data_IF_723102466142
#
_entry.id   IF_723102466142
#
_cell.length_a   1.000
_cell.length_b   1.000
_cell.length_c   1.000
_cell.angle_alpha   90.00
_cell.angle_beta   90.00
_cell.angle_gamma   90.00
#
_symmetry.space_group_name_H-M   'P 1'
#
loop_
_entity.id
_entity.type
_entity.pdbx_description
1 polymer ?
#
# COMPACT_ATOMS: atom_id res chain seq x y z
N UNK A 1 -11.72 11.80 9.21
CA UNK A 1 -11.39 11.05 9.79
C UNK A 1 -9.69 10.58 9.53
N UNK A 2 -8.94 10.17 10.22
CA UNK A 2 -7.08 9.79 10.07
C UNK A 2 -7.25 8.45 10.24
N UNK A 3 -6.40 7.66 8.95
CA UNK A 3 -5.87 6.52 9.09
C UNK A 3 -4.80 6.27 9.04
N UNK A 4 -3.59 5.39 10.06
CA UNK A 4 -2.36 5.28 9.94
C UNK A 4 -2.26 3.73 9.36
N UNK A 5 -1.77 3.71 8.25
CA UNK A 5 -1.18 2.09 7.62
C UNK A 5 -0.09 2.07 6.95
N UNK A 6 0.97 1.59 7.35
CA UNK A 6 2.43 1.64 6.85
C UNK A 6 3.00 2.49 7.26
N UNK A 7 2.90 3.21 7.99
CA UNK A 7 3.42 4.53 8.32
C UNK A 7 3.59 5.33 7.48
N UNK A 8 2.24 5.62 6.88
CA UNK A 8 1.22 6.87 5.91
C UNK A 8 0.10 7.09 6.77
N UNK A 9 0.32 8.06 7.23
CA UNK A 9 -1.42 9.07 7.49
C UNK A 9 -2.05 9.82 6.91
N UNK A 10 -3.35 9.15 6.51
CA UNK A 10 -3.98 9.72 5.70
C UNK A 10 -5.03 10.18 5.87
N UNK A 11 -5.73 11.45 5.70
CA UNK A 11 -6.60 12.26 6.18
C UNK A 11 -8.13 12.07 5.16
N UNK A 12 -9.07 11.52 5.67
CA UNK A 12 -10.63 11.51 4.31
C UNK A 12 -11.25 12.36 5.77
N UNK A 13 -12.14 13.19 4.61
CA UNK A 13 -13.12 14.02 4.55
C UNK A 13 -14.42 13.55 4.41
N UNK A 14 -15.16 13.00 4.51
CA UNK A 14 -16.85 13.19 4.29
C UNK A 14 -17.93 14.25 4.43
N UNK A 15 -17.96 14.69 3.23
CA UNK A 15 -18.48 15.85 2.93
C UNK A 15 -19.89 15.32 2.10
N UNK A 16 -21.41 16.14 1.79
CA UNK A 16 -22.25 15.76 1.72
C UNK A 16 -22.13 15.51 -0.26
N UNK A 17 -21.08 15.88 -0.69
CA UNK A 17 -20.72 16.14 -2.26
C UNK A 17 -20.31 14.43 -2.20
N UNK A 18 -19.65 14.04 -1.45
CA UNK A 18 -18.75 12.78 -1.27
C UNK A 18 -19.89 11.77 -1.46
N UNK A 19 -21.12 11.93 -0.65
CA UNK A 19 -22.17 10.68 -0.53
C UNK A 19 -22.63 10.58 -2.22
N UNK A 20 -22.73 11.43 -2.66
CA UNK A 20 -23.84 11.93 -3.86
C UNK A 20 -22.75 10.95 -5.38
N UNK A 21 -21.31 11.40 -4.95
CA UNK A 21 -20.50 10.81 -6.03
C UNK A 21 -20.52 8.91 -5.91
N UNK A 22 -21.16 8.56 -4.98
CA UNK A 22 -20.45 7.35 -4.76
C UNK A 22 -21.00 6.34 -5.37
N UNK A 23 -22.61 6.53 -5.73
CA UNK A 23 -23.01 5.39 -6.95
C UNK A 23 -22.39 5.47 -8.50
N UNK A 24 -21.70 6.83 -8.99
CA UNK A 24 -20.79 7.12 -9.99
C UNK A 24 -19.41 6.18 -9.37
N UNK A 25 -18.34 5.98 -8.60
CA UNK A 25 -17.57 5.72 -8.13
C UNK A 25 -17.22 4.12 -8.75
N UNK A 26 -18.62 3.39 -8.27
CA UNK A 26 -19.03 2.42 -8.20
C UNK A 26 -19.33 1.50 -9.31
N UNK A 27 -19.81 2.53 -9.91
CA UNK A 27 -20.10 2.06 -12.38
C UNK A 27 -18.87 2.18 -12.01
N UNK A 28 -18.21 3.57 -12.06
CA UNK A 28 -16.72 2.87 -12.58
C UNK A 28 -15.40 1.97 -12.00
N UNK A 29 -15.64 1.73 -10.95
CA UNK A 29 -15.21 0.47 -10.55
C UNK A 29 -15.65 -1.01 -11.22
N UNK A 30 -17.03 -1.00 -11.13
CA UNK A 30 -17.27 -1.85 -11.78
C UNK A 30 -17.17 -2.46 -13.52
N UNK A 31 -17.10 -0.85 -14.42
CA UNK A 31 -15.99 -1.25 -15.14
C UNK A 31 -14.88 -1.19 -15.62
N UNK A 32 -14.29 -0.87 -15.04
CA UNK A 32 -12.53 -0.84 -14.50
C UNK A 32 -12.34 -2.43 -14.00
N UNK A 33 -13.11 -3.25 -13.40
CA UNK A 33 -13.16 -4.76 -13.09
C UNK A 33 -13.31 -5.87 -13.85
N UNK A 34 -14.52 -5.00 -14.97
CA UNK A 34 -14.78 -5.68 -15.58
C UNK A 34 -14.30 -6.97 -17.13
N UNK A 35 -12.81 -6.36 -17.20
CA UNK A 35 -12.00 -6.99 -17.58
C UNK A 35 -11.29 -8.04 -16.83
N UNK A 36 -10.87 -7.67 -15.58
CA UNK A 36 -9.79 -8.13 -14.95
C UNK A 36 -9.00 -6.77 -14.67
N UNK A 37 -8.70 -6.31 -13.69
CA UNK A 37 -7.66 -5.43 -12.86
C UNK A 37 -6.25 -5.98 -12.23
N UNK A 38 -4.86 -5.55 -12.74
CA UNK A 38 -4.23 -6.30 -11.94
C UNK A 38 -3.66 -5.17 -10.88
N UNK A 39 -3.92 -5.30 -9.46
CA UNK A 39 -3.19 -4.58 -8.79
C UNK A 39 -1.51 -5.16 -8.37
N UNK A 40 -0.88 -3.90 -7.69
CA UNK A 40 0.24 -4.79 -7.45
C UNK A 40 0.77 -3.76 -6.43
N UNK A 41 0.77 -3.47 -4.87
CA UNK A 41 1.49 -2.92 -4.15
C UNK A 41 2.47 -3.25 -3.22
N UNK A 42 3.97 -2.72 -3.30
CA UNK A 42 4.99 -2.43 -2.89
C UNK A 42 5.01 -1.38 -1.59
N UNK A 43 5.83 -1.60 -0.78
CA UNK A 43 5.74 -0.93 0.54
C UNK A 43 6.85 -1.46 1.06
N UNK A 44 8.08 -0.56 1.18
CA UNK A 44 9.40 -1.04 1.86
C UNK A 44 9.02 0.26 2.83
N UNK A 45 9.39 -0.22 4.11
CA UNK A 45 9.67 1.00 5.26
C UNK A 45 10.46 0.29 6.21
N UNK A 46 10.75 1.53 7.26
CA UNK A 46 11.89 1.05 8.14
C UNK A 46 11.46 1.06 9.48
N UNK A 47 10.86 0.22 9.57
CA UNK A 47 9.90 0.43 11.71
C UNK A 47 11.22 0.47 12.76
N UNK A 48 12.37 0.33 13.01
CA UNK A 48 13.53 0.31 13.11
C UNK A 48 14.75 0.88 13.05
N UNK A 49 15.72 2.00 13.31
CA UNK A 49 16.97 2.13 12.62
C UNK A 49 17.52 2.88 14.42
N UNK A 50 18.48 2.40 14.83
CA UNK A 50 19.06 2.62 15.88
C UNK A 50 20.65 2.89 15.31
N UNK A 51 21.29 4.17 15.32
CA UNK A 51 22.98 4.38 15.04
C UNK A 51 23.41 5.17 16.10
N UNK A 52 24.30 3.98 16.86
CA UNK A 52 25.04 4.76 17.97
C UNK A 52 26.57 5.41 17.23
N UNK A 53 27.30 6.13 17.66
CA UNK A 53 28.82 6.64 17.21
C UNK A 53 29.26 6.94 18.52
N UNK A 54 30.32 6.28 19.00
CA UNK A 54 31.05 6.09 20.20
C UNK A 54 32.17 6.57 20.07
N UNK A 55 32.84 7.67 20.15
CA UNK A 55 34.19 8.33 20.62
C UNK A 55 35.48 7.34 20.81
N UNK A 56 36.24 6.90 20.38
CA UNK A 56 37.02 6.25 20.63
C UNK A 56 38.40 6.86 21.21
N UNK A 57 39.46 6.49 21.90
CA UNK A 57 40.90 6.78 22.14
C UNK A 57 41.51 7.22 21.22
N UNK A 58 41.69 6.41 19.88
CA UNK A 58 42.36 6.06 18.65
C UNK A 58 41.79 7.31 18.20
N UNK A 59 41.41 8.25 18.02
CA UNK A 59 40.69 9.13 17.02
C UNK A 59 39.61 8.60 16.46
N UNK A 60 39.37 7.63 15.84
CA UNK A 60 38.17 6.80 15.00
C UNK A 60 37.01 6.37 15.69
N UNK A 61 36.17 6.54 15.24
CA UNK A 61 34.56 6.61 15.62
C UNK A 61 34.25 5.07 15.57
N UNK A 62 33.37 4.55 16.52
CA UNK A 62 33.36 3.20 16.59
C UNK A 62 31.86 3.92 16.40
N UNK A 63 30.96 2.74 15.14
CA UNK A 63 29.93 3.56 14.66
C UNK A 63 28.80 2.02 14.76
N UNK A 64 27.78 1.73 15.56
CA UNK A 64 26.62 0.15 15.71
C UNK A 64 25.48 0.95 15.04
N UNK A 65 25.09 0.11 13.97
CA UNK A 65 23.86 0.60 13.33
C UNK A 65 23.17 -0.83 13.78
N UNK A 66 21.72 -0.67 14.06
CA UNK A 66 21.01 -1.68 13.84
C UNK A 66 19.61 -0.90 13.05
N UNK A 67 18.86 -1.98 12.32
CA UNK A 67 18.13 -1.45 11.45
C UNK A 67 16.88 -2.97 11.16
N UNK A 68 15.89 -2.63 11.27
CA UNK A 68 14.45 -3.88 10.72
C UNK A 68 13.76 -3.23 9.87
N UNK A 69 14.29 -2.89 8.32
CA UNK A 69 13.44 -2.74 7.34
C UNK A 69 12.45 -4.20 7.20
N UNK A 70 11.19 -3.40 7.09
CA UNK A 70 10.15 -4.46 6.63
C UNK A 70 9.52 -4.23 5.32
N UNK A 71 9.12 -5.35 4.65
CA UNK A 71 8.73 -5.09 2.94
C UNK A 71 7.33 -5.81 3.26
N UNK A 72 6.08 -5.26 2.84
CA UNK A 72 5.02 -5.64 2.43
C UNK A 72 4.76 -5.46 0.93
N UNK A 73 3.78 -6.34 0.64
CA UNK A 73 3.70 -6.65 -0.58
C UNK A 73 1.75 -7.31 -0.81
N UNK A 74 1.36 -6.13 -1.54
CA UNK A 74 -0.19 -6.69 -2.02
C UNK A 74 -0.38 -7.05 -3.20
N UNK A 75 -0.25 -7.60 -4.20
CA UNK A 75 -0.96 -7.94 -4.80
C UNK A 75 -2.09 -8.99 -5.86
N UNK A 76 -2.38 -8.97 -6.84
CA UNK A 76 -3.66 -9.75 -7.77
C UNK A 76 -4.68 -9.36 -9.07
N UNK A 77 -5.24 -10.16 -8.84
CA UNK A 77 -5.97 -9.99 -10.45
C UNK A 77 -7.41 -9.97 -9.55
N UNK A 78 -8.46 -8.68 -9.74
CA UNK A 78 -10.07 -8.57 -9.45
C UNK A 78 -10.58 -8.55 -10.80
N UNK A 79 -11.38 -9.40 -10.45
CA UNK A 79 -12.81 -9.11 -11.58
C UNK A 79 -14.14 -9.19 -11.33
N UNK A 80 -14.70 -8.06 -11.65
CA UNK A 80 -16.48 -8.31 -11.46
C UNK A 80 -17.12 -8.21 -12.78
N UNK A 81 -17.95 -9.23 -13.07
CA UNK A 81 -19.21 -9.15 -13.97
C UNK A 81 -20.36 -9.38 -13.72
N UNK A 82 -21.51 -8.04 -13.97
CA UNK A 82 -22.62 -7.99 -13.75
C UNK A 82 -23.62 -8.12 -14.56
N UNK A 83 -24.79 -8.85 -14.44
CA UNK A 83 -26.07 -9.33 -15.15
C UNK A 83 -27.45 -8.35 -14.84
N UNK A 84 -28.23 -7.55 -15.71
CA UNK A 84 -27.54 -7.07 -16.89
C UNK A 84 -26.22 -5.97 -16.74
N UNK A 85 -25.60 -5.68 -17.49
CA UNK A 85 -24.46 -5.21 -17.36
C UNK A 85 -24.35 -3.75 -17.27
N UNK A 86 -24.19 -2.99 -16.00
CA UNK A 86 -24.12 -1.85 -15.16
C UNK A 86 -23.38 -0.85 -16.27
N UNK A 87 -22.61 -1.35 -16.88
CA UNK A 87 -21.72 -0.37 -18.04
C UNK A 87 -23.17 0.16 -19.07
N UNK A 88 -23.44 -0.16 -19.78
CA UNK A 88 -24.75 -0.20 -20.56
C UNK A 88 -26.10 -0.04 -20.47
N UNK A 89 -26.53 0.99 -18.99
CA UNK A 89 -27.70 1.27 -18.94
C UNK A 89 -27.54 2.65 -18.97
N UNK A 90 -28.84 3.75 -19.09
CA UNK A 90 -29.11 4.48 -19.66
C UNK A 90 -28.86 5.49 -18.21
N UNK A 91 -28.00 6.78 -18.28
CA UNK A 91 -27.14 7.67 -17.60
C UNK A 91 -28.03 8.18 -16.16
N UNK A 92 -29.77 7.90 -16.47
CA UNK A 92 -30.37 8.32 -15.36
C UNK A 92 -31.21 7.54 -14.35
N UNK A 93 -30.84 5.89 -14.88
CA UNK A 93 -31.50 4.92 -13.69
C UNK A 93 -30.41 4.41 -13.62
N UNK A 94 -30.13 4.31 -11.72
CA UNK A 94 -29.54 3.20 -10.65
C UNK A 94 -30.31 1.96 -11.69
N UNK A 95 -29.57 1.34 -12.52
CA UNK A 95 -30.18 -0.25 -12.84
C UNK A 95 -29.06 -1.00 -11.91
N UNK A 96 -30.18 -1.45 -10.92
CA UNK A 96 -29.71 -2.74 -10.17
C UNK A 96 -28.87 -4.01 -10.95
N UNK A 97 -28.08 -4.30 -10.91
CA UNK A 97 -27.95 -5.87 -11.70
C UNK A 97 -28.41 -7.07 -10.66
N UNK A 98 -29.31 -7.93 -11.26
CA UNK A 98 -30.08 -8.53 -10.78
C UNK A 98 -28.55 -10.26 -10.58
N UNK A 99 -27.54 -10.66 -10.92
CA UNK A 99 -26.60 -11.29 -10.87
C UNK A 99 -25.38 -10.34 -10.68
N UNK A 100 -24.46 -10.32 -9.84
CA UNK A 100 -23.21 -10.36 -9.87
C UNK A 100 -22.06 -11.26 -9.34
N UNK A 101 -21.30 -11.91 -10.08
CA UNK A 101 -20.11 -12.81 -10.04
C UNK A 101 -18.93 -11.85 -10.09
N UNK A 102 -18.41 -12.20 -8.75
CA UNK A 102 -16.83 -11.65 -8.96
C UNK A 102 -16.08 -12.64 -8.07
N UNK A 103 -14.54 -12.62 -8.72
CA UNK A 103 -14.02 -12.78 -8.58
C UNK A 103 -11.98 -12.38 -7.98
N UNK A 104 -11.79 -12.59 -7.32
CA UNK A 104 -10.25 -12.16 -6.76
C UNK A 104 -9.37 -13.20 -6.59
N UNK A 105 -8.32 -13.13 -6.86
CA UNK A 105 -6.62 -13.64 -6.46
C UNK A 105 -6.05 -12.67 -6.14
N UNK A 106 -5.78 -12.59 -4.92
CA UNK A 106 -4.83 -12.14 -4.16
C UNK A 106 -3.40 -13.01 -3.65
N UNK A 107 -2.47 -11.99 -3.68
CA UNK A 107 -0.90 -12.15 -3.09
C UNK A 107 -0.56 -11.59 -2.39
N UNK A 108 -0.48 -12.24 -0.89
CA UNK A 108 0.25 -11.08 0.31
C UNK A 108 1.69 -11.53 0.39
N UNK A 109 2.72 -10.52 0.75
CA UNK A 109 3.45 -10.91 1.37
C UNK A 109 4.44 -10.38 2.31
N UNK A 110 5.24 -10.34 3.08
CA UNK A 110 5.52 -10.08 4.38
C UNK A 110 6.71 -10.45 5.09
N UNK A 111 7.56 -9.50 4.80
CA UNK A 111 8.85 -9.65 5.12
C UNK A 111 9.85 -8.72 6.07
N UNK A 112 10.87 -9.29 6.61
CA UNK A 112 11.48 -8.04 7.39
C UNK A 112 12.88 -9.02 7.54
N UNK A 113 14.14 -7.76 7.73
CA UNK A 113 15.45 -8.41 7.60
C UNK A 113 15.69 -7.38 8.82
N UNK A 114 16.42 -7.79 10.16
CA UNK A 114 17.24 -7.40 10.95
C UNK A 114 18.60 -7.56 10.96
N UNK A 115 18.91 -6.51 10.78
CA UNK A 115 20.41 -6.19 10.33
C UNK A 115 21.59 -5.45 11.57
N UNK A 116 22.23 -6.61 12.48
CA UNK A 116 22.93 -5.15 13.21
C UNK A 116 24.62 -4.97 12.46
N UNK A 117 25.26 -4.06 12.40
CA UNK A 117 26.83 -3.70 12.20
C UNK A 117 27.35 -3.25 12.68
N UNK A 118 28.76 -3.33 12.98
CA UNK A 118 29.53 -2.71 13.94
C UNK A 118 31.03 -2.22 13.38
N UNK A 119 31.43 -1.14 12.95
CA UNK A 119 32.91 -0.89 12.47
C UNK A 119 33.10 0.36 12.76
N UNK A 120 34.86 0.93 12.43
CA UNK A 120 34.92 1.55 12.89
C UNK A 120 35.02 2.64 11.32
N UNK A 121 34.83 4.44 11.45
CA UNK A 121 34.91 5.32 10.28
C UNK A 121 36.46 5.36 9.97
N UNK A 122 36.86 4.95 8.61
CA UNK A 122 38.40 5.75 8.55
C UNK A 122 38.05 6.86 7.60
N UNK A 123 38.90 7.54 7.91
CA UNK A 123 38.78 9.05 7.08
C UNK A 123 39.42 8.49 5.45
N UNK A 124 39.80 7.45 5.04
CA UNK A 124 40.01 6.72 3.87
C UNK A 124 38.90 5.94 3.26
N UNK A 125 37.97 5.93 4.08
CA UNK A 125 36.66 4.68 2.89
C UNK A 125 35.94 6.18 2.50
N UNK A 126 36.32 5.82 1.04
CA UNK A 126 35.29 6.42 0.23
C UNK A 126 34.47 5.13 -0.65
#
# INVERSE_FOLDING_TARGET
FLINVLSQQRFFTLDNHTVEQIPQYLKHAANTLRSGENFNYTKLYNRYSLTMGIPTSMGLPLVYTLKAPTMVTVGGEARVRTQPDLANGPKDAAYVPNTVNASADVHFTYATRTEAKMGFITPFDH
#
